data_IF_209970752550
#
_entry.id   IF_209970752550
#
_cell.length_a   1.000
_cell.length_b   1.000
_cell.length_c   1.000
_cell.angle_alpha   90.00
_cell.angle_beta   90.00
_cell.angle_gamma   90.00
#
_symmetry.space_group_name_H-M   'P 1'
#
loop_
_entity.id
_entity.type
_entity.pdbx_description
1 polymer ?
#
# COMPACT_ATOMS: atom_id res chain seq x y z
N UNK A 1 11.46 -10.85 4.54
CA UNK A 1 10.27 -9.44 3.97
C UNK A 1 8.53 -10.78 3.46
N UNK A 2 7.58 -10.37 4.57
CA UNK A 2 6.34 -11.35 4.01
C UNK A 2 6.15 -10.71 2.51
N UNK A 3 5.66 -11.91 2.04
CA UNK A 3 4.53 -11.95 1.12
C UNK A 3 3.18 -11.64 1.12
N UNK A 4 2.51 -10.97 0.18
CA UNK A 4 1.42 -10.57 0.62
C UNK A 4 0.48 -11.80 0.33
N UNK A 5 1.36 -13.01 -0.62
CA UNK A 5 0.42 -14.09 -0.58
C UNK A 5 0.61 -14.91 1.04
N UNK A 6 1.64 -14.85 1.67
CA UNK A 6 1.21 -15.54 2.99
C UNK A 6 0.59 -15.34 3.75
N UNK A 7 0.05 -13.76 3.77
CA UNK A 7 -0.63 -13.12 4.65
C UNK A 7 -2.07 -13.66 3.70
N UNK A 8 -2.52 -13.75 2.29
CA UNK A 8 -3.78 -14.36 1.94
C UNK A 8 -3.82 -15.72 1.86
N UNK A 9 -2.38 -16.45 2.45
CA UNK A 9 -2.88 -17.83 3.26
C UNK A 9 -3.62 -18.15 4.65
N UNK A 10 -3.25 -16.98 5.23
CA UNK A 10 -3.56 -17.35 6.41
C UNK A 10 -5.03 -16.48 6.81
N UNK A 11 -5.64 -15.72 6.03
CA UNK A 11 -6.33 -14.89 5.88
C UNK A 11 -7.31 -16.02 5.54
N UNK A 12 -7.31 -17.01 4.59
CA UNK A 12 -8.16 -17.93 3.92
C UNK A 12 -8.27 -19.10 5.10
N UNK A 13 -7.27 -19.53 5.85
CA UNK A 13 -7.36 -19.97 7.00
C UNK A 13 -8.11 -19.45 8.08
N UNK A 14 -8.43 -18.34 8.43
CA UNK A 14 -9.15 -17.60 9.32
C UNK A 14 -10.11 -17.80 9.15
N UNK A 15 -10.73 -17.62 7.93
CA UNK A 15 -11.93 -17.98 7.15
C UNK A 15 -12.41 -19.41 7.40
N UNK A 16 -11.59 -20.23 6.88
CA UNK A 16 -12.27 -21.37 7.43
C UNK A 16 -12.10 -21.94 8.57
N UNK A 17 -11.25 -21.81 9.39
CA UNK A 17 -11.71 -21.86 10.65
C UNK A 17 -12.52 -21.20 11.67
N UNK A 18 -12.59 -20.44 11.39
CA UNK A 18 -14.13 -19.11 11.80
C UNK A 18 -15.59 -20.28 11.33
N UNK A 19 -15.61 -20.65 10.30
CA UNK A 19 -16.00 -21.29 9.45
C UNK A 19 -16.43 -22.33 9.72
N UNK A 20 -15.61 -23.43 10.53
CA UNK A 20 -15.87 -24.54 10.92
C UNK A 20 -16.16 -24.41 12.10
N UNK A 21 -15.76 -23.60 13.09
CA UNK A 21 -16.04 -23.29 14.55
C UNK A 21 -15.85 -24.30 15.16
N UNK A 22 -14.41 -24.93 14.74
CA UNK A 22 -13.83 -26.19 15.94
C UNK A 22 -12.81 -24.67 16.95
N UNK A 23 -13.66 -25.71 18.30
CA UNK A 23 -12.87 -24.46 19.54
C UNK A 23 -11.23 -24.46 19.20
N UNK A 24 -10.77 -25.85 18.93
CA UNK A 24 -9.65 -26.43 19.16
C UNK A 24 -8.45 -25.94 18.09
N UNK A 25 -9.37 -25.64 16.46
CA UNK A 25 -8.49 -24.92 15.68
C UNK A 25 -8.81 -23.61 15.53
N UNK A 26 -9.46 -23.08 16.42
CA UNK A 26 -9.65 -21.31 16.48
C UNK A 26 -8.19 -21.14 18.00
N UNK A 27 -8.30 -21.92 19.27
CA UNK A 27 -7.21 -21.72 19.49
C UNK A 27 -5.22 -22.20 18.77
N UNK A 28 -5.64 -22.91 18.22
CA UNK A 28 -4.31 -23.15 17.36
C UNK A 28 -3.70 -21.93 16.48
N UNK A 29 -5.21 -21.48 15.73
CA UNK A 29 -4.89 -20.17 14.72
C UNK A 29 -4.60 -19.15 15.71
N UNK A 30 -5.10 -18.83 16.65
CA UNK A 30 -4.76 -17.45 17.48
C UNK A 30 -3.21 -17.82 17.69
N UNK A 31 -2.75 -18.73 18.40
CA UNK A 31 -1.51 -18.56 19.21
C UNK A 31 -0.52 -18.66 17.97
N UNK A 32 -0.64 -19.46 16.56
CA UNK A 32 0.04 -19.26 15.27
C UNK A 32 0.09 -18.03 14.63
N UNK A 33 -0.91 -17.26 14.93
CA UNK A 33 -0.80 -15.83 13.87
C UNK A 33 -0.33 -14.99 14.85
N UNK A 34 -0.31 -15.02 16.10
CA UNK A 34 0.37 -14.16 17.02
C UNK A 34 2.17 -14.50 17.39
N UNK A 35 2.28 -15.19 17.36
CA UNK A 35 3.58 -15.94 16.98
C UNK A 35 4.23 -15.24 15.53
N UNK A 36 3.78 -15.55 14.38
CA UNK A 36 4.38 -15.23 13.50
C UNK A 36 3.77 -13.30 13.19
N UNK A 37 3.41 -12.66 13.69
CA UNK A 37 2.73 -11.56 13.26
C UNK A 37 3.26 -10.45 14.56
N UNK A 38 3.86 -10.97 15.81
CA UNK A 38 3.81 -10.76 16.85
C UNK A 38 4.98 -9.54 17.45
N UNK A 39 6.06 -9.17 16.14
CA UNK A 39 6.90 -8.62 15.88
C UNK A 39 6.32 -7.18 14.56
N UNK A 40 5.10 -7.68 13.95
CA UNK A 40 4.67 -6.88 13.10
C UNK A 40 3.54 -6.09 12.70
N UNK A 41 2.24 -6.48 13.54
CA UNK A 41 1.13 -5.97 13.47
C UNK A 41 1.19 -5.50 15.27
N UNK A 42 1.15 -4.33 15.35
CA UNK A 42 1.38 -3.74 16.79
C UNK A 42 -0.69 -4.37 17.32
N UNK A 43 -0.92 -4.82 18.37
CA UNK A 43 -2.13 -5.18 19.58
C UNK A 43 -2.46 -6.27 18.65
N UNK A 44 -1.79 -7.19 17.60
CA UNK A 44 -2.21 -8.64 17.31
C UNK A 44 -2.24 -9.58 18.85
N UNK A 45 -1.74 -9.12 19.57
CA UNK A 45 -1.96 -9.44 21.09
C UNK A 45 -2.68 -8.76 22.38
N UNK A 46 -3.44 -8.13 21.99
CA UNK A 46 -4.83 -7.77 22.85
C UNK A 46 -5.04 -8.89 23.84
N UNK A 47 -5.05 -10.23 23.61
CA UNK A 47 -5.76 -11.27 24.66
C UNK A 47 -4.65 -12.56 25.36
N UNK A 48 -3.56 -11.84 25.35
CA UNK A 48 -2.97 -12.34 26.55
C UNK A 48 -3.59 -12.30 27.72
N UNK A 49 -4.81 -12.56 27.99
CA UNK A 49 -5.03 -13.16 29.15
C UNK A 49 -3.68 -14.48 29.29
N UNK A 50 -3.51 -14.34 30.80
CA UNK A 50 -1.94 -15.15 31.20
C UNK A 50 -2.32 -16.64 31.46
N UNK A 51 -3.94 -17.21 29.98
CA UNK A 51 -4.15 -18.94 30.17
C UNK A 51 -4.49 -18.77 28.40
N UNK A 52 -4.02 -19.56 27.54
CA UNK A 52 -3.73 -19.80 26.38
C UNK A 52 -5.13 -20.37 26.22
N UNK A 53 -6.21 -20.81 27.34
CA UNK A 53 -7.22 -21.55 26.53
C UNK A 53 -8.51 -20.77 26.40
N UNK A 54 -8.28 -19.46 26.81
CA UNK A 54 -9.50 -18.55 26.84
C UNK A 54 -9.40 -17.71 25.77
N UNK A 55 -9.39 -18.10 24.77
CA UNK A 55 -9.52 -17.63 23.08
C UNK A 55 -11.23 -17.79 22.88
N UNK A 56 -11.59 -16.86 22.34
CA UNK A 56 -12.63 -16.99 21.53
C UNK A 56 -12.90 -17.12 20.08
N UNK A 57 -13.39 -17.47 19.29
CA UNK A 57 -14.14 -17.00 17.73
C UNK A 57 -13.65 -15.62 17.59
N UNK A 58 -14.34 -14.32 18.25
CA UNK A 58 -14.05 -13.41 18.54
C UNK A 58 -12.51 -13.04 18.07
N UNK A 59 -11.96 -13.19 18.71
CA UNK A 59 -10.45 -13.25 19.11
C UNK A 59 -9.61 -13.34 17.93
N UNK A 60 -9.95 -14.75 17.69
CA UNK A 60 -9.92 -15.16 15.77
C UNK A 60 -10.57 -13.83 14.68
N UNK A 61 -11.91 -13.56 14.95
CA UNK A 61 -12.66 -12.64 13.99
C UNK A 61 -11.58 -11.14 13.95
N UNK A 62 -11.27 -10.76 15.32
CA UNK A 62 -10.09 -9.45 15.30
C UNK A 62 -8.73 -9.90 14.88
N UNK A 63 -8.37 -10.63 14.82
CA UNK A 63 -6.80 -11.21 14.34
C UNK A 63 -7.05 -11.05 12.38
N UNK A 64 -7.93 -11.85 12.17
CA UNK A 64 -8.19 -11.41 10.67
C UNK A 64 -8.52 -10.07 10.07
N UNK A 65 -9.25 -9.23 11.04
CA UNK A 65 -9.10 -7.88 10.58
C UNK A 65 -7.93 -7.05 10.37
N UNK A 66 -6.87 -7.32 11.59
CA UNK A 66 -5.71 -6.72 11.86
C UNK A 66 -4.39 -6.78 10.96
N UNK A 67 -4.84 -8.55 10.17
CA UNK A 67 -4.31 -9.13 9.02
C UNK A 67 -4.45 -8.50 7.71
N UNK A 68 -5.98 -8.06 7.24
CA UNK A 68 -6.41 -7.34 6.30
C UNK A 68 -5.79 -5.88 6.18
N UNK A 69 -5.65 -5.42 7.43
CA UNK A 69 -5.54 -3.80 7.07
C UNK A 69 -3.88 -3.86 7.13
N UNK A 70 -3.22 -4.53 8.09
CA UNK A 70 -1.91 -4.68 8.02
C UNK A 70 -1.72 -5.26 6.21
N UNK A 71 -2.20 -6.22 5.82
CA UNK A 71 -2.32 -5.65 4.23
C UNK A 71 -2.53 -5.14 3.12
N UNK A 72 -3.75 -4.47 3.36
CA UNK A 72 -3.60 -2.94 3.10
C UNK A 72 -2.57 -1.72 2.51
N UNK A 73 -1.85 -1.79 4.31
CA UNK A 73 -1.08 -0.69 4.50
C UNK A 73 -0.07 -0.94 3.56
N UNK A 74 0.66 -2.70 3.33
CA UNK A 74 2.11 -3.01 2.73
C UNK A 74 1.56 -2.77 1.52
N UNK A 75 0.46 -3.02 0.69
CA UNK A 75 0.21 -2.74 -0.49
C UNK A 75 0.47 -0.85 -0.63
N UNK A 76 0.10 -0.06 0.48
CA UNK A 76 0.07 1.54 0.16
C UNK A 76 1.45 1.27 0.03
N UNK A 77 2.00 1.30 0.88
CA UNK A 77 3.61 1.54 1.22
C UNK A 77 4.42 0.82 0.03
N UNK A 78 3.83 -0.21 -0.74
CA UNK A 78 4.58 -0.63 -2.07
C UNK A 78 4.31 0.26 -3.65
N UNK A 79 3.05 0.63 -3.39
CA UNK A 79 2.71 1.78 -4.32
C UNK A 79 3.46 2.84 -4.52
N UNK A 80 3.47 3.81 -2.83
CA UNK A 80 4.22 4.68 -2.64
C UNK A 80 5.61 4.51 -3.78
N UNK A 81 6.21 3.65 -2.74
CA UNK A 81 7.60 3.15 -3.14
C UNK A 81 7.69 3.09 -4.67
N UNK A 82 7.22 2.57 -5.28
CA UNK A 82 7.25 2.35 -6.70
C UNK A 82 7.24 3.79 -7.02
N UNK A 83 6.01 4.25 -7.06
CA UNK A 83 5.96 5.69 -7.59
C UNK A 83 7.47 6.72 -7.41
N UNK A 84 7.51 6.69 -5.99
CA UNK A 84 9.08 7.71 -5.71
C UNK A 84 10.20 7.05 -6.75
N UNK A 85 10.34 5.88 -6.76
CA UNK A 85 11.37 5.31 -7.50
C UNK A 85 11.60 5.83 -8.36
N UNK A 86 10.21 5.97 -9.64
CA UNK A 86 9.79 6.05 -10.98
C UNK A 86 10.07 8.04 -10.73
N UNK A 87 9.99 8.73 -9.88
CA UNK A 87 10.05 9.84 -10.18
C UNK A 87 11.08 10.22 -9.44
N UNK A 88 12.21 9.76 -8.69
CA UNK A 88 13.49 9.48 -8.98
C UNK A 88 14.23 9.35 -10.22
N UNK A 89 13.91 8.45 -10.63
CA UNK A 89 14.18 8.14 -11.76
C UNK A 89 14.21 9.32 -12.96
N UNK A 90 12.84 9.62 -13.12
CA UNK A 90 12.72 10.83 -13.96
C UNK A 90 13.70 12.62 -13.22
N UNK A 91 13.66 12.63 -11.92
CA UNK A 91 14.83 13.69 -11.87
C UNK A 91 16.45 13.35 -12.26
N UNK A 92 16.35 12.33 -12.13
CA UNK A 92 17.81 11.79 -12.84
C UNK A 92 18.03 12.00 -14.24
N UNK A 93 16.92 11.49 -15.06
CA UNK A 93 17.07 11.69 -16.54
C UNK A 93 17.34 13.16 -16.89
N UNK A 94 16.11 13.92 -16.27
CA UNK A 94 16.11 15.52 -16.66
C UNK A 94 17.16 16.13 -16.18
N UNK A 95 18.12 15.87 -15.28
CA UNK A 95 19.09 16.57 -14.51
C UNK A 95 20.56 16.01 -15.76
N UNK A 96 20.81 14.73 -15.83
CA UNK A 96 21.82 14.34 -16.65
C UNK A 96 21.53 15.19 -18.60
N UNK A 97 20.33 15.18 -18.95
CA UNK A 97 20.15 15.83 -19.71
C UNK A 97 19.45 16.67 -20.31
N UNK A 98 20.17 17.91 -21.32
CA UNK A 98 19.75 18.98 -21.86
C UNK A 98 18.71 18.96 -22.62
N UNK A 99 17.06 19.39 -22.34
CA UNK A 99 15.80 19.32 -22.57
C UNK A 99 15.15 20.64 -22.34
N UNK A 100 14.05 20.80 -23.64
CA UNK A 100 13.03 22.19 -23.70
C UNK A 100 12.49 21.87 -22.46
N UNK A 101 11.53 23.30 -21.68
CA UNK A 101 10.46 22.81 -21.18
C UNK A 101 10.79 21.90 -19.62
N UNK A 102 12.37 21.94 -19.07
CA UNK A 102 12.93 21.15 -18.23
C UNK A 102 12.61 21.74 -17.23
N UNK A 103 12.18 23.04 -16.62
CA UNK A 103 11.77 23.78 -15.00
C UNK A 103 10.07 23.24 -15.20
N UNK A 104 9.28 23.27 -16.42
CA UNK A 104 8.46 22.50 -16.67
C UNK A 104 7.82 21.56 -16.02
N UNK A 105 8.54 20.24 -16.50
CA UNK A 105 8.90 19.19 -15.90
C UNK A 105 9.21 18.66 -14.32
N UNK A 106 9.98 19.61 -13.97
CA UNK A 106 10.56 19.16 -12.23
C UNK A 106 9.11 19.82 -11.52
N UNK A 107 8.62 20.93 -12.38
CA UNK A 107 7.28 21.11 -11.44
C UNK A 107 6.40 20.48 -11.57
N UNK A 108 5.90 19.80 -12.57
CA UNK A 108 5.09 18.35 -12.58
C UNK A 108 5.31 17.39 -11.76
N UNK A 109 7.07 16.84 -11.56
CA UNK A 109 7.64 16.11 -10.59
C UNK A 109 7.13 15.73 -9.54
N UNK A 110 7.48 17.55 -9.10
CA UNK A 110 7.25 17.77 -7.57
C UNK A 110 5.79 17.88 -7.18
N UNK A 111 4.80 18.53 -8.21
CA UNK A 111 3.61 18.43 -8.28
C UNK A 111 2.43 17.03 -8.01
N UNK A 112 2.97 15.85 -8.84
CA UNK A 112 3.04 14.37 -8.71
C UNK A 112 2.90 14.34 -7.23
N UNK A 113 4.69 14.59 -6.26
CA UNK A 113 4.87 13.89 -5.56
C UNK A 113 4.31 14.05 -4.46
N UNK A 114 3.79 15.34 -4.36
CA UNK A 114 3.15 15.88 -3.41
C UNK A 114 1.66 15.64 -3.28
N UNK A 115 0.99 15.59 -4.64
CA UNK A 115 -0.31 14.68 -4.69
C UNK A 115 -0.32 13.45 -3.96
N UNK A 116 0.62 12.90 -4.54
CA UNK A 116 1.03 11.13 -3.89
C UNK A 116 1.21 11.06 -2.59
N UNK A 117 1.80 11.90 -1.93
CA UNK A 117 1.86 11.79 -0.22
C UNK A 117 0.87 12.56 0.06
N UNK A 118 -0.57 13.24 -0.67
CA UNK A 118 -1.71 13.74 0.31
C UNK A 118 -2.74 12.67 0.61
N UNK A 119 -3.44 12.43 1.91
CA UNK A 119 -4.41 11.69 2.08
C UNK A 119 -5.68 12.21 1.66
N UNK A 120 -6.12 12.00 0.49
CA UNK A 120 -6.98 12.50 -0.68
C UNK A 120 -7.58 12.00 -1.36
N UNK A 121 -8.93 11.53 -1.67
CA UNK A 121 -9.84 11.07 -2.55
C UNK A 121 -9.28 10.97 -4.10
N UNK A 122 -9.38 9.62 -5.29
CA UNK A 122 -9.00 9.48 -5.84
C UNK A 122 -9.36 10.62 -6.97
N UNK A 123 -10.47 11.29 -7.01
CA UNK A 123 -11.18 12.14 -7.63
C UNK A 123 -10.62 13.59 -7.17
N UNK A 124 -9.93 13.88 -5.59
CA UNK A 124 -8.91 15.46 -5.36
C UNK A 124 -7.71 15.30 -6.19
N UNK A 125 -7.45 14.06 -6.04
CA UNK A 125 -5.88 13.83 -6.82
C UNK A 125 -6.16 14.10 -8.10
N UNK A 126 -7.02 13.76 -8.45
CA UNK A 126 -7.12 14.12 -10.30
C UNK A 126 -7.20 15.20 -10.73
N UNK A 127 -8.41 16.22 -9.99
CA UNK A 127 -8.79 17.87 -9.69
C UNK A 127 -7.07 18.49 -10.09
N UNK A 128 -6.02 18.03 -8.58
CA UNK A 128 -5.13 18.44 -8.78
C UNK A 128 -4.30 18.29 -10.09
N UNK A 129 -4.12 16.98 -10.42
CA UNK A 129 -2.97 16.91 -11.32
C UNK A 129 -3.64 17.32 -12.86
N UNK A 130 -4.43 17.46 -12.72
CA UNK A 130 -5.16 17.88 -14.47
C UNK A 130 -4.68 18.84 -14.79
N UNK A 131 -3.92 19.70 -14.40
CA UNK A 131 -3.50 21.13 -14.76
C UNK A 131 -1.67 20.64 -15.47
N UNK A 132 -1.32 19.06 -14.76
CA UNK A 132 -0.38 18.44 -16.15
C UNK A 132 -0.36 18.69 -17.08
N UNK A 133 -1.76 18.34 -17.70
CA UNK A 133 -2.19 17.89 -19.08
C UNK A 133 -1.87 19.27 -20.30
N UNK A 134 -2.04 20.39 -19.39
CA UNK A 134 -1.63 21.41 -20.63
C UNK A 134 -0.22 21.80 -20.67
N UNK A 135 0.45 21.04 -20.12
CA UNK A 135 1.33 21.29 -19.83
C UNK A 135 2.53 20.41 -20.84
N UNK A 136 1.80 19.15 -20.72
CA UNK A 136 2.42 17.84 -21.31
C UNK A 136 1.83 17.95 -22.52
N UNK A 137 1.12 19.81 -23.23
CA UNK A 137 0.64 19.54 -24.69
C UNK A 137 1.89 20.22 -25.46
N UNK A 138 2.98 20.75 -24.78
CA UNK A 138 4.14 20.98 -25.18
C UNK A 138 5.42 20.59 -24.73
N UNK A 139 5.72 19.46 -24.19
CA UNK A 139 6.48 18.33 -24.35
C UNK A 139 6.68 17.80 -25.41
N UNK A 140 8.18 16.89 -25.13
CA UNK A 140 8.06 15.35 -26.39
C UNK A 140 7.36 14.65 -25.73
N UNK A 141 6.74 13.53 -27.24
CA UNK A 141 6.04 12.46 -26.81
C UNK A 141 6.76 11.72 -26.10
N UNK A 142 7.38 11.08 -25.65
CA UNK A 142 7.93 9.78 -24.53
C UNK A 142 8.14 10.41 -23.28
N UNK A 143 8.45 11.88 -22.96
CA UNK A 143 8.51 12.43 -21.76
C UNK A 143 6.87 12.44 -21.22
N UNK A 144 6.20 13.14 -22.13
CA UNK A 144 4.81 13.29 -22.03
C UNK A 144 4.53 12.07 -21.45
N UNK A 145 4.21 10.90 -22.50
CA UNK A 145 3.94 9.41 -21.61
C UNK A 145 3.90 8.89 -20.87
N UNK A 146 5.48 8.99 -20.14
CA UNK A 146 6.22 8.64 -19.52
C UNK A 146 5.57 9.53 -18.00
N UNK A 147 5.27 10.23 -17.78
CA UNK A 147 4.44 11.51 -16.83
C UNK A 147 3.16 11.05 -16.62
N UNK A 148 2.18 10.96 -17.97
CA UNK A 148 0.52 10.31 -17.82
C UNK A 148 0.97 8.67 -17.32
N UNK A 149 1.90 7.96 -17.38
CA UNK A 149 2.14 6.89 -16.24
C UNK A 149 2.35 7.13 -15.19
N UNK A 150 3.01 8.08 -14.88
CA UNK A 150 2.75 8.58 -13.41
C UNK A 150 1.86 8.84 -12.87
N UNK A 151 1.02 9.95 -13.42
CA UNK A 151 -0.23 10.31 -13.21
C UNK A 151 -1.15 9.28 -12.80
N UNK A 152 -0.68 8.29 -13.48
CA UNK A 152 -2.11 6.91 -13.52
C UNK A 152 -1.73 6.01 -12.37
N UNK A 153 -0.52 5.93 -12.31
CA UNK A 153 -0.23 5.63 -10.83
C UNK A 153 -0.86 5.93 -9.51
N UNK A 154 -0.77 7.80 -9.52
CA UNK A 154 -1.06 8.04 -8.19
C UNK A 154 -2.68 8.07 -8.41
N UNK A 155 -3.35 8.11 -9.33
CA UNK A 155 -4.71 8.19 -9.46
C UNK A 155 -5.43 6.75 -9.16
N UNK A 156 -4.74 5.54 -9.29
CA UNK A 156 -5.08 3.95 -9.07
C UNK A 156 -4.94 3.21 -8.01
#
# INVERSE_FOLDING_TARGET
>A
MLDTKEIDFDLDRCEKVLRENDYMEIVIAIEELQDKYRDKIDYIIENENNVVWNYSRKDLEKIEKYLGDYKKEMIQKEKLKNTYEKLEDLRVYIKDNNMAHKEDVKGIINLIEEVNNKDINLDDKYEELRVCFDILKHIDREMSIYILELITLVIK
#
